data_IF_595275032185
#
_entry.id   IF_595275032185
#
_cell.length_a   1.000
_cell.length_b   1.000
_cell.length_c   1.000
_cell.angle_alpha   90.00
_cell.angle_beta   90.00
_cell.angle_gamma   90.00
#
_symmetry.space_group_name_H-M   'P 1'
#
loop_
_entity.id
_entity.type
_entity.pdbx_description
1 polymer ?
#
# COMPACT_ATOMS: atom_id res chain seq x y z
N UNK A 1 33.45 33.78 34.70
CA UNK A 1 32.13 34.18 34.85
C UNK A 1 31.23 33.33 35.47
N UNK A 2 30.69 32.57 36.46
CA UNK A 2 29.74 31.81 36.29
C UNK A 2 28.27 32.19 35.73
N UNK A 3 27.98 31.48 34.67
CA UNK A 3 26.76 31.56 34.01
C UNK A 3 25.67 31.33 34.96
N UNK A 4 25.38 32.46 34.82
CA UNK A 4 23.65 32.22 35.52
C UNK A 4 23.13 30.89 35.15
N UNK A 5 22.21 30.47 36.12
CA UNK A 5 21.84 29.07 36.66
C UNK A 5 21.16 28.90 35.50
N UNK A 6 20.07 30.01 34.73
CA UNK A 6 19.49 30.12 33.54
C UNK A 6 19.85 30.61 32.73
N UNK A 7 19.13 30.56 31.49
CA UNK A 7 19.53 30.20 30.10
C UNK A 7 18.81 32.07 29.45
N UNK A 8 17.43 32.36 30.90
CA UNK A 8 16.71 33.31 30.52
C UNK A 8 17.09 34.26 30.89
N UNK A 9 18.54 34.41 31.81
CA UNK A 9 18.97 35.31 32.47
C UNK A 9 20.62 35.62 32.35
N UNK A 10 20.58 35.00 31.05
CA UNK A 10 21.57 35.59 30.36
C UNK A 10 22.28 36.66 30.92
N UNK A 11 24.07 37.25 31.01
CA UNK A 11 24.21 38.83 30.41
C UNK A 11 24.10 39.69 29.48
N UNK A 12 23.81 40.60 29.49
CA UNK A 12 23.32 41.28 28.23
C UNK A 12 24.34 41.53 27.26
N UNK A 13 25.80 40.91 27.15
CA UNK A 13 26.50 41.09 26.76
C UNK A 13 26.34 39.77 25.35
N UNK A 14 27.25 39.95 24.09
CA UNK A 14 27.38 38.94 23.33
C UNK A 14 28.07 38.24 23.65
N UNK A 15 28.07 36.60 23.55
CA UNK A 15 29.28 35.46 23.71
C UNK A 15 28.76 34.39 23.82
N UNK A 16 29.53 33.51 23.99
CA UNK A 16 29.74 32.22 24.21
C UNK A 16 28.82 31.71 25.73
N UNK A 17 27.99 31.16 26.08
CA UNK A 17 27.78 30.53 27.61
C UNK A 17 27.93 28.53 27.83
N UNK A 18 28.52 28.20 28.44
CA UNK A 18 28.39 26.83 28.64
C UNK A 18 27.53 26.47 29.98
N UNK A 19 26.37 25.29 29.47
CA UNK A 19 25.78 24.95 30.72
C UNK A 19 26.15 23.45 30.94
N UNK A 20 25.91 23.19 31.74
CA UNK A 20 26.04 21.34 32.26
C UNK A 20 24.68 20.88 32.68
N UNK A 21 24.84 19.76 33.33
CA UNK A 21 23.66 19.08 33.64
C UNK A 21 22.97 19.58 35.12
N UNK A 22 21.62 20.01 34.87
CA UNK A 22 21.32 21.13 35.59
C UNK A 22 21.29 22.60 35.79
N UNK A 23 21.24 23.14 34.70
CA UNK A 23 20.79 24.40 33.83
C UNK A 23 19.51 24.89 33.69
N UNK A 24 18.82 25.83 34.03
CA UNK A 24 17.67 25.96 34.00
C UNK A 24 17.38 27.01 32.29
N UNK A 25 15.85 26.64 32.40
CA UNK A 25 15.64 27.11 30.85
C UNK A 25 16.67 26.70 29.67
N UNK A 26 16.80 25.75 29.44
CA UNK A 26 17.74 24.71 28.87
C UNK A 26 16.76 23.75 27.48
N UNK A 27 17.19 24.00 26.26
CA UNK A 27 16.51 22.88 25.35
C UNK A 27 16.59 21.95 25.43
N UNK A 28 18.19 20.98 26.50
CA UNK A 28 18.72 20.30 26.18
C UNK A 28 19.65 20.09 27.31
N UNK A 29 20.20 19.10 28.31
CA UNK A 29 21.47 18.97 29.15
C UNK A 29 22.79 18.86 28.18
N UNK A 30 23.43 19.76 29.20
CA UNK A 30 25.02 19.95 28.54
C UNK A 30 24.71 20.87 26.93
N UNK A 31 25.09 22.14 27.13
CA UNK A 31 24.87 22.70 25.85
C UNK A 31 25.35 23.99 26.09
N UNK A 32 25.94 24.62 24.87
CA UNK A 32 27.07 25.50 25.02
C UNK A 32 25.47 26.40 24.08
N UNK A 33 25.53 27.85 24.20
CA UNK A 33 24.50 29.07 24.01
C UNK A 33 25.46 30.29 23.13
N UNK A 34 25.43 30.29 22.17
CA UNK A 34 25.78 31.59 21.74
C UNK A 34 24.73 32.94 21.75
N UNK A 35 25.01 33.67 22.42
CA UNK A 35 23.84 35.01 22.51
C UNK A 35 24.83 36.10 21.83
N UNK A 36 23.71 36.65 20.90
CA UNK A 36 23.73 37.92 19.90
C UNK A 36 22.72 38.91 20.35
N UNK A 37 22.95 39.96 20.54
CA UNK A 37 22.11 41.20 21.08
C UNK A 37 21.97 42.11 19.67
N UNK A 38 21.07 42.49 19.20
CA UNK A 38 21.27 43.52 18.64
C UNK A 38 21.32 44.95 19.24
N UNK A 39 21.51 45.36 20.30
CA UNK A 39 21.94 46.65 20.95
C UNK A 39 20.98 46.55 22.55
N UNK A 40 21.66 47.32 23.39
CA UNK A 40 20.67 47.53 24.71
C UNK A 40 18.60 47.60 24.41
N UNK A 41 18.25 46.86 24.89
CA UNK A 41 16.89 47.36 24.98
C UNK A 41 16.12 46.64 23.66
N UNK A 42 17.44 45.80 22.97
CA UNK A 42 16.84 45.71 21.41
C UNK A 42 16.40 43.54 21.60
N UNK A 43 16.61 43.27 20.50
CA UNK A 43 16.28 41.55 20.60
C UNK A 43 17.80 40.98 21.18
N UNK A 44 17.48 39.95 21.73
CA UNK A 44 18.25 38.92 21.79
C UNK A 44 18.13 37.98 21.15
N UNK A 45 19.04 37.28 20.23
CA UNK A 45 19.05 35.53 19.54
C UNK A 45 20.13 34.94 20.35
N UNK A 46 19.46 33.69 20.52
CA UNK A 46 20.19 32.64 21.18
C UNK A 46 20.25 31.62 20.08
N UNK A 47 21.61 30.81 19.91
CA UNK A 47 21.58 29.12 19.48
C UNK A 47 22.39 28.63 20.55
N UNK A 48 21.55 27.47 20.74
CA UNK A 48 22.21 26.31 21.44
C UNK A 48 22.63 24.89 20.76
N UNK A 49 23.81 24.50 20.94
CA UNK A 49 24.33 23.32 20.21
C UNK A 49 24.57 22.29 21.81
N UNK A 50 23.40 21.20 21.40
CA UNK A 50 23.78 20.42 22.17
C UNK A 50 25.75 19.87 22.21
N UNK A 51 26.46 19.77 23.22
CA UNK A 51 27.39 18.55 23.53
C UNK A 51 27.55 17.46 23.53
N UNK A 52 26.42 16.66 23.61
CA UNK A 52 26.35 14.94 23.23
C UNK A 52 25.62 14.30 22.19
N UNK A 53 24.40 15.59 21.58
CA UNK A 53 24.42 15.38 20.55
C UNK A 53 24.16 16.07 19.41
N UNK A 54 24.38 15.84 18.27
CA UNK A 54 24.90 16.51 16.84
C UNK A 54 23.41 17.75 16.99
N UNK A 55 22.24 18.02 18.08
CA UNK A 55 21.08 18.91 17.64
C UNK A 55 21.36 20.47 17.82
N UNK A 56 21.01 21.35 17.60
CA UNK A 56 20.95 22.72 17.78
C UNK A 56 19.35 23.19 17.68
N UNK A 57 19.85 24.29 18.79
CA UNK A 57 17.83 25.05 18.96
C UNK A 57 18.48 26.37 18.45
N UNK A 58 17.36 27.30 18.51
CA UNK A 58 17.37 28.43 17.91
C UNK A 58 16.28 29.53 19.06
N UNK A 59 16.39 30.69 19.04
CA UNK A 59 15.25 31.30 19.41
C UNK A 59 15.27 33.02 19.75
N UNK A 60 14.64 33.78 19.28
CA UNK A 60 14.54 35.13 19.66
C UNK A 60 13.65 35.65 20.33
N UNK A 61 13.90 36.79 20.80
CA UNK A 61 12.97 37.37 21.84
C UNK A 61 13.35 39.06 22.15
N UNK A 62 12.59 39.43 22.60
CA UNK A 62 12.57 41.04 23.27
C UNK A 62 13.57 40.72 24.45
N UNK A 63 14.59 41.64 24.90
CA UNK A 63 15.16 41.95 25.86
C UNK A 63 14.13 42.50 27.11
N UNK A 64 14.15 41.66 28.05
CA UNK A 64 13.71 41.88 29.42
C UNK A 64 11.93 41.68 29.16
N UNK A 65 11.81 41.01 28.18
CA UNK A 65 10.63 39.99 28.13
C UNK A 65 10.23 38.83 28.65
N UNK A 66 8.94 38.71 29.16
CA UNK A 66 8.97 37.26 29.82
C UNK A 66 8.31 36.00 28.60
N UNK A 67 7.51 37.19 28.04
CA UNK A 67 7.10 36.11 26.74
C UNK A 67 8.60 35.54 25.35
N UNK A 68 8.24 34.55 24.58
CA UNK A 68 8.89 34.61 23.80
C UNK A 68 10.16 33.75 23.94
N UNK A 69 10.45 33.07 24.83
CA UNK A 69 11.80 32.36 25.38
C UNK A 69 11.91 31.22 25.40
N UNK A 70 10.45 30.36 24.00
CA UNK A 70 10.79 28.87 24.05
C UNK A 70 11.70 28.62 22.76
N UNK A 71 12.53 27.55 22.69
CA UNK A 71 13.31 26.94 22.21
C UNK A 71 13.08 26.18 21.24
N UNK A 72 13.11 26.67 20.12
CA UNK A 72 13.02 26.15 18.71
C UNK A 72 14.03 24.89 18.00
N UNK A 73 13.66 23.43 17.62
CA UNK A 73 14.83 22.92 17.38
C UNK A 73 15.62 23.36 16.18
N UNK A 74 16.29 23.54 15.50
CA UNK A 74 16.50 23.82 14.18
C UNK A 74 17.04 22.06 13.43
N UNK A 75 16.18 21.70 12.44
CA UNK A 75 16.29 20.86 11.52
C UNK A 75 17.25 21.30 10.38
N UNK A 76 18.63 20.06 10.49
CA UNK A 76 19.56 19.91 9.04
C UNK A 76 18.93 19.23 8.54
N UNK A 77 20.11 19.47 6.96
CA UNK A 77 19.69 18.54 5.71
C UNK A 77 20.05 17.14 6.65
N UNK A 78 19.50 15.94 6.30
CA UNK A 78 19.53 15.11 7.10
C UNK A 78 18.71 14.53 7.92
N UNK A 79 18.40 15.77 8.94
CA UNK A 79 17.53 15.36 9.62
C UNK A 79 16.19 14.84 9.45
N UNK A 80 15.41 14.09 9.53
CA UNK A 80 13.92 13.31 9.39
C UNK A 80 14.03 13.02 7.65
N UNK A 81 15.49 12.77 7.18
CA UNK A 81 15.04 12.63 5.56
C UNK A 81 14.85 13.77 5.13
N UNK A 82 15.35 15.16 5.90
CA UNK A 82 14.64 16.35 5.13
C UNK A 82 16.23 16.78 4.12
N UNK A 83 16.20 16.86 3.18
CA UNK A 83 17.09 17.87 2.15
C UNK A 83 18.64 17.19 2.04
N UNK A 84 18.49 15.70 2.04
CA UNK A 84 19.31 15.09 1.81
C UNK A 84 19.41 13.31 1.28
N UNK A 85 20.43 12.56 0.85
CA UNK A 85 19.78 11.65 0.45
C UNK A 85 19.39 10.47 1.65
N UNK A 86 18.45 9.80 1.53
CA UNK A 86 17.69 8.75 2.33
C UNK A 86 18.85 7.98 3.10
N UNK A 87 18.41 7.50 4.50
CA UNK A 87 19.13 6.70 5.04
C UNK A 87 19.16 5.46 4.75
N UNK A 88 20.58 4.74 4.64
CA UNK A 88 20.00 3.33 4.85
C UNK A 88 19.61 3.08 6.56
N UNK A 89 18.77 1.73 6.23
CA UNK A 89 17.77 0.75 7.07
C UNK A 89 19.36 -0.07 7.17
N UNK A 90 20.33 -0.24 8.54
CA UNK A 90 20.80 -0.80 8.57
C UNK A 90 20.35 -2.08 9.60
N UNK A 91 18.99 -1.56 10.19
CA UNK A 91 18.91 -2.70 11.38
C UNK A 91 16.93 -3.32 10.90
N UNK A 92 16.74 -4.12 12.37
CA UNK A 92 15.10 -3.93 11.46
C UNK A 92 13.99 -2.60 11.31
N UNK A 93 13.50 -3.06 10.65
CA UNK A 93 12.53 -1.86 10.50
C UNK A 93 11.66 -1.94 11.88
N UNK A 94 11.85 -2.93 12.65
CA UNK A 94 10.73 -3.04 13.97
C UNK A 94 11.41 -2.28 14.76
N UNK A 95 12.46 -1.92 14.97
CA UNK A 95 13.69 -1.17 15.94
C UNK A 95 13.79 0.27 15.62
N UNK A 96 12.90 0.58 14.59
CA UNK A 96 13.75 2.01 13.96
C UNK A 96 12.58 2.85 15.12
N UNK A 97 12.93 4.01 15.55
CA UNK A 97 12.65 5.03 16.54
C UNK A 97 12.72 6.38 16.56
N UNK A 98 13.23 6.46 15.04
CA UNK A 98 12.86 7.90 14.68
C UNK A 98 12.14 8.15 13.41
N UNK A 99 11.41 9.56 13.90
CA UNK A 99 10.33 9.68 12.42
C UNK A 99 11.36 10.14 10.82
N UNK A 100 11.23 9.32 9.70
CA UNK A 100 12.02 9.69 8.63
C UNK A 100 11.50 8.90 7.97
N UNK A 101 13.02 9.07 6.40
CA UNK A 101 12.88 8.33 5.45
C UNK A 101 14.11 7.70 5.19
N UNK A 102 14.02 6.16 4.99
CA UNK A 102 15.05 5.26 4.89
C UNK A 102 14.97 4.83 3.78
N UNK A 103 16.30 3.60 2.91
CA UNK A 103 16.20 3.29 2.51
C UNK A 103 17.01 1.59 2.47
N UNK A 104 16.52 0.12 2.04
CA UNK A 104 17.40 -0.76 2.22
C UNK A 104 16.78 -2.05 0.98
N UNK A 105 17.32 -2.82 1.01
CA UNK A 105 17.49 -4.36 0.42
C UNK A 105 16.92 -5.25 1.79
N UNK A 106 15.69 -6.06 1.47
CA UNK A 106 15.04 -6.68 2.49
C UNK A 106 15.09 -6.31 3.69
N UNK A 107 13.82 -5.37 4.10
CA UNK A 107 13.78 -5.35 5.50
C UNK A 107 14.19 -6.46 5.97
N UNK A 108 15.02 -6.05 7.37
CA UNK A 108 15.51 -7.11 8.41
C UNK A 108 14.08 -6.96 9.21
N UNK A 109 13.30 -7.93 9.60
CA UNK A 109 12.59 -8.30 10.45
C UNK A 109 11.33 -9.42 10.23
N UNK A 110 10.36 -9.69 10.75
CA UNK A 110 9.49 -11.08 10.28
C UNK A 110 8.52 -10.27 9.39
N UNK A 111 8.23 -10.93 8.33
CA UNK A 111 7.04 -10.59 7.40
C UNK A 111 7.34 -8.95 6.38
N UNK A 112 8.99 -8.81 6.53
CA UNK A 112 9.58 -7.35 6.04
C UNK A 112 9.18 -7.69 4.15
N UNK A 113 8.72 -6.71 3.67
CA UNK A 113 8.86 -6.47 1.90
C UNK A 113 10.30 -7.24 2.04
N UNK A 114 10.43 -8.52 0.63
CA UNK A 114 11.61 -8.97 0.40
C UNK A 114 12.07 -8.76 -0.71
N UNK A 115 11.84 -7.06 -0.76
CA UNK A 115 12.64 -6.41 -2.31
C UNK A 115 13.06 -5.28 -1.04
N UNK A 116 13.83 -4.57 -2.49
CA UNK A 116 14.83 -3.50 -2.12
C UNK A 116 13.70 -2.10 -2.32
N UNK A 117 14.00 -0.92 -1.39
CA UNK A 117 12.81 -0.42 -1.50
C UNK A 117 12.61 1.16 -0.55
N UNK A 118 12.07 1.95 -0.34
CA UNK A 118 12.20 3.27 0.85
C UNK A 118 11.16 2.88 1.79
N UNK A 119 11.55 3.61 3.05
CA UNK A 119 10.55 3.20 4.19
C UNK A 119 10.40 4.73 4.96
N UNK A 120 9.35 4.81 4.47
CA UNK A 120 8.70 6.18 5.25
C UNK A 120 8.33 5.67 6.45
N UNK A 121 8.97 6.23 7.56
CA UNK A 121 8.00 5.70 8.80
C UNK A 121 7.84 7.30 10.19
N UNK A 122 7.12 6.76 10.70
CA UNK A 122 6.32 7.76 11.22
C UNK A 122 5.86 7.41 13.20
N UNK A 123 6.74 7.85 14.05
CA UNK A 123 7.33 7.29 14.94
C UNK A 123 6.07 8.36 15.81
N UNK A 124 5.53 7.94 16.85
CA UNK A 124 4.74 8.56 17.75
C UNK A 124 5.20 8.43 19.18
N UNK A 125 5.42 6.98 19.37
CA UNK A 125 6.21 6.21 20.55
C UNK A 125 6.50 4.89 19.96
N UNK A 126 6.71 4.24 21.33
CA UNK A 126 8.07 2.76 21.18
C UNK A 126 6.61 1.56 21.07
N UNK A 127 4.92 2.24 21.43
CA UNK A 127 4.04 1.01 20.90
C UNK A 127 2.91 1.55 20.09
N UNK A 128 3.53 2.95 19.20
CA UNK A 128 2.34 3.48 18.02
C UNK A 128 3.29 4.62 17.19
N UNK A 129 3.39 3.39 16.18
CA UNK A 129 3.91 3.82 14.79
C UNK A 129 3.40 3.49 13.72
N UNK A 130 3.99 3.69 12.51
CA UNK A 130 3.17 4.03 11.18
C UNK A 130 4.60 3.70 10.45
N UNK A 131 4.28 2.77 9.26
CA UNK A 131 5.73 2.68 8.39
C UNK A 131 4.71 2.41 6.95
N UNK A 132 5.79 3.01 5.92
CA UNK A 132 5.13 2.59 4.43
C UNK A 132 6.27 2.13 3.36
N UNK A 133 6.30 1.21 2.95
CA UNK A 133 7.25 0.81 1.90
C UNK A 133 6.89 0.88 0.78
N UNK A 134 7.94 1.94 0.02
CA UNK A 134 7.80 1.78 -1.43
C UNK A 134 8.72 0.80 -2.08
N UNK A 135 8.46 -0.20 -2.95
CA UNK A 135 9.45 -0.13 -4.21
C UNK A 135 9.73 0.29 -4.89
N UNK A 136 10.94 0.76 -5.94
CA UNK A 136 10.79 1.19 -6.99
C UNK A 136 11.08 0.83 -8.23
N UNK A 137 9.68 0.01 -8.38
CA UNK A 137 9.01 -0.72 -9.63
C UNK A 137 8.34 -0.36 -10.61
N UNK A 138 8.25 -0.45 -11.42
CA UNK A 138 7.11 -0.19 -12.66
C UNK A 138 5.80 -0.71 -12.14
N UNK A 139 5.71 -1.67 -10.98
CA UNK A 139 4.33 -2.02 -10.68
C UNK A 139 3.67 -0.69 -9.36
N UNK A 140 4.54 0.03 -9.13
CA UNK A 140 4.39 1.10 -7.87
C UNK A 140 3.71 0.31 -6.73
N UNK A 141 4.17 -0.79 -6.23
CA UNK A 141 4.14 -1.59 -5.29
C UNK A 141 4.57 -0.95 -3.91
N UNK A 142 3.24 -1.07 -3.02
CA UNK A 142 3.35 0.04 -1.74
C UNK A 142 2.97 -0.90 -0.58
N UNK A 143 3.43 -1.07 0.46
CA UNK A 143 2.96 -1.85 1.82
C UNK A 143 2.69 -0.65 2.82
N UNK A 144 1.79 -1.30 3.52
CA UNK A 144 1.96 -0.61 5.04
C UNK A 144 1.92 -1.21 6.18
N UNK A 145 1.95 -0.68 7.03
CA UNK A 145 1.90 -1.31 8.54
C UNK A 145 1.34 -0.70 9.50
N UNK A 146 1.26 -0.92 10.75
CA UNK A 146 1.36 -0.16 12.18
C UNK A 146 1.76 -0.73 13.30
N UNK A 147 2.75 -0.14 14.08
CA UNK A 147 2.20 -0.55 15.45
C UNK A 147 1.53 -0.25 16.43
N UNK A 148 0.86 -1.16 16.85
CA UNK A 148 -0.50 -0.73 17.37
C UNK A 148 -0.39 -1.39 19.04
N UNK A 149 -0.24 -0.35 19.76
CA UNK A 149 0.15 -0.76 21.48
C UNK A 149 1.15 -2.11 21.86
N UNK A 150 2.33 -1.52 20.82
CA UNK A 150 3.62 -2.34 21.00
C UNK A 150 3.74 -3.28 20.29
N UNK A 151 2.86 -3.96 19.60
CA UNK A 151 2.46 -5.37 18.36
C UNK A 151 2.50 -4.39 16.96
N UNK A 152 3.19 -5.06 16.29
CA UNK A 152 3.07 -4.48 14.60
C UNK A 152 2.42 -5.47 14.05
N UNK A 153 1.34 -4.90 13.07
CA UNK A 153 0.63 -5.54 12.47
C UNK A 153 1.24 -5.56 11.41
N UNK A 154 1.07 -7.10 10.32
CA UNK A 154 2.09 -7.50 8.89
C UNK A 154 1.80 -6.76 8.40
N UNK A 155 2.39 -6.36 7.25
CA UNK A 155 2.83 -5.69 6.27
C UNK A 155 1.41 -6.11 5.39
N UNK A 156 0.87 -5.18 4.97
CA UNK A 156 -0.23 -5.18 3.48
C UNK A 156 0.04 -4.34 2.54
N UNK A 157 -0.15 -5.16 1.52
CA UNK A 157 0.11 -4.30 0.37
C UNK A 157 -1.54 -3.23 -0.23
N UNK A 158 -0.65 -1.81 -0.30
CA UNK A 158 -1.48 -1.28 -1.32
C UNK A 158 -2.35 -1.68 -2.45
N UNK A 159 -3.84 -1.52 -2.96
CA UNK A 159 -3.91 -1.62 -3.98
C UNK A 159 -4.28 -0.58 -4.63
N UNK A 160 -4.13 -0.08 -5.84
CA UNK A 160 -4.07 1.11 -6.52
C UNK A 160 -4.81 0.89 -7.70
N UNK A 161 -5.24 1.94 -8.83
CA UNK A 161 -5.58 1.54 -10.46
C UNK A 161 -4.53 1.54 -11.14
N UNK A 162 -3.26 1.20 -10.61
CA UNK A 162 -2.21 1.29 -11.21
C UNK A 162 -1.15 -0.49 -10.69
N UNK A 163 -2.09 -1.67 -10.41
CA UNK A 163 -1.83 -2.77 -9.48
C UNK A 163 -3.02 -3.44 -9.45
N UNK A 164 -3.91 -2.87 -9.41
CA UNK A 164 -5.47 -3.95 -8.78
C UNK A 164 -5.63 -4.75 -9.93
N UNK A 165 -5.59 -4.41 -11.18
CA UNK A 165 -6.10 -5.18 -12.60
C UNK A 165 -4.76 -6.10 -12.75
N UNK A 166 -3.73 -6.47 -12.11
CA UNK A 166 -2.76 -7.40 -11.95
C UNK A 166 -3.47 -8.60 -11.96
N UNK A 167 -2.76 -9.97 -12.38
CA UNK A 167 -2.94 -11.34 -12.26
C UNK A 167 -3.50 -11.73 -11.09
N UNK A 168 -4.52 -11.91 -10.61
CA UNK A 168 -4.39 -12.14 -8.36
C UNK A 168 -3.32 -13.97 -8.32
N UNK A 169 -3.28 -14.58 -9.59
CA UNK A 169 -2.38 -15.63 -9.26
C UNK A 169 -1.28 -15.93 -9.36
N UNK A 170 -0.66 -14.38 -9.72
CA UNK A 170 0.63 -14.01 -9.59
C UNK A 170 0.99 -13.01 -8.03
N UNK A 171 -0.23 -13.09 -7.88
CA UNK A 171 -0.03 -12.20 -6.21
C UNK A 171 -0.18 -11.14 -6.64
N UNK A 172 -0.21 -10.19 -7.52
CA UNK A 172 0.38 -8.82 -8.14
C UNK A 172 -0.89 -7.76 -7.84
N UNK A 173 -2.53 -8.33 -8.45
CA UNK A 173 -3.33 -7.50 -8.48
C UNK A 173 -4.80 -8.46 -7.52
N UNK A 174 -6.28 -7.48 -7.49
CA UNK A 174 -7.07 -7.67 -6.85
C UNK A 174 -7.80 -8.62 -7.82
N UNK A 175 -7.52 -8.63 -9.22
CA UNK A 175 -8.60 -8.83 -10.09
C UNK A 175 -7.86 -8.84 -11.58
N UNK A 176 -8.20 -9.62 -12.69
CA UNK A 176 -7.63 -10.05 -13.97
C UNK A 176 -8.53 -9.91 -15.03
N UNK A 177 -8.52 -9.54 -16.00
CA UNK A 177 -9.56 -9.86 -17.53
C UNK A 177 -8.26 -9.90 -18.08
N UNK A 178 -8.18 -11.54 -18.93
CA UNK A 178 -7.88 -12.04 -20.38
C UNK A 178 -9.09 -12.32 -21.29
N UNK A 179 -8.23 -12.43 -22.33
CA UNK A 179 -9.05 -13.32 -24.01
C UNK A 179 -8.06 -14.58 -23.92
N UNK A 180 -8.85 -15.64 -23.65
CA UNK A 180 -8.49 -16.89 -24.07
C UNK A 180 -9.00 -17.45 -25.45
N UNK A 181 -8.50 -17.69 -26.50
CA UNK A 181 -9.36 -18.55 -27.65
C UNK A 181 -10.74 -17.92 -28.13
N UNK A 182 -10.94 -16.54 -27.36
CA UNK A 182 -12.21 -15.82 -27.39
C UNK A 182 -12.90 -15.64 -26.44
N UNK A 183 -12.70 -16.23 -25.58
CA UNK A 183 -13.16 -16.27 -23.87
C UNK A 183 -12.83 -15.23 -23.47
N UNK A 184 -13.67 -14.64 -22.55
CA UNK A 184 -12.96 -13.41 -21.77
C UNK A 184 -13.01 -14.44 -20.30
N UNK A 185 -11.55 -14.53 -19.42
CA UNK A 185 -11.84 -14.78 -18.29
C UNK A 185 -11.36 -13.58 -17.42
N UNK A 186 -12.64 -13.55 -16.33
CA UNK A 186 -11.95 -12.46 -15.20
C UNK A 186 -11.93 -13.72 -13.96
N UNK A 187 -10.55 -12.80 -13.38
CA UNK A 187 -10.57 -13.58 -11.84
C UNK A 187 -10.09 -13.09 -10.78
N UNK A 188 -10.73 -12.86 -9.81
CA UNK A 188 -10.60 -12.63 -8.25
C UNK A 188 -9.60 -13.05 -7.17
N UNK A 189 -8.90 -12.47 -6.77
CA UNK A 189 -7.89 -12.68 -5.62
C UNK A 189 -8.67 -13.64 -4.23
N UNK A 190 -9.83 -13.42 -4.23
CA UNK A 190 -11.08 -14.67 -3.47
C UNK A 190 -10.97 -15.71 -4.38
N UNK A 191 -10.19 -16.19 -4.89
CA UNK A 191 -10.45 -16.95 -5.33
C UNK A 191 -11.80 -17.65 -6.82
N UNK A 192 -12.19 -16.37 -6.66
CA UNK A 192 -13.57 -16.40 -7.62
C UNK A 192 -12.84 -16.36 -9.59
N UNK A 193 -13.81 -17.05 -10.16
CA UNK A 193 -13.60 -17.12 -11.82
C UNK A 193 -14.99 -16.36 -12.32
N UNK A 194 -15.20 -15.67 -13.15
CA UNK A 194 -15.92 -15.61 -14.53
C UNK A 194 -15.53 -15.86 -15.40
N UNK A 195 -16.07 -16.74 -16.08
CA UNK A 195 -15.46 -17.22 -17.59
C UNK A 195 -16.93 -16.94 -18.65
N UNK A 196 -16.21 -16.23 -19.46
CA UNK A 196 -17.51 -15.34 -20.54
C UNK A 196 -17.17 -15.88 -22.10
N UNK A 197 -17.84 -16.13 -23.02
CA UNK A 197 -17.69 -16.43 -24.33
C UNK A 197 -18.88 -16.60 -25.05
N UNK A 198 -18.77 -17.10 -26.57
CA UNK A 198 -19.65 -17.78 -27.58
C UNK A 198 -19.01 -19.11 -27.68
N UNK A 199 -19.85 -20.00 -27.80
CA UNK A 199 -20.01 -21.44 -28.44
C UNK A 199 -20.59 -21.80 -29.46
N UNK A 200 -20.39 -21.79 -30.62
CA UNK A 200 -21.15 -21.29 -31.76
C UNK A 200 -21.28 -23.07 -31.92
N UNK A 201 -22.77 -23.92 -32.35
CA UNK A 201 -22.64 -25.52 -32.16
C UNK A 201 -22.90 -25.48 -33.67
N UNK A 202 -22.14 -25.41 -34.55
CA UNK A 202 -22.24 -25.57 -36.11
C UNK A 202 -23.08 -27.19 -36.52
N UNK A 203 -22.93 -27.95 -35.58
CA UNK A 203 -24.11 -29.25 -36.14
C UNK A 203 -25.88 -28.32 -35.84
N UNK A 204 -26.02 -29.02 -37.05
CA UNK A 204 -27.85 -28.84 -36.99
C UNK A 204 -28.35 -29.77 -35.94
N UNK A 205 -29.34 -28.88 -34.64
CA UNK A 205 -30.13 -29.93 -33.45
C UNK A 205 -31.08 -30.27 -34.58
N UNK A 206 -31.68 -31.85 -34.34
CA UNK A 206 -33.15 -32.34 -34.80
C UNK A 206 -34.45 -31.40 -33.82
N UNK A 207 -35.40 -31.22 -34.92
CA UNK A 207 -36.35 -30.63 -33.99
C UNK A 207 -37.10 -31.54 -32.98
N UNK A 208 -38.11 -30.75 -32.20
CA UNK A 208 -38.77 -31.13 -30.87
C UNK A 208 -37.60 -32.10 -30.36
N UNK A 209 -36.61 -32.01 -30.19
CA UNK A 209 -35.56 -32.87 -29.35
C UNK A 209 -34.71 -32.53 -28.38
N UNK A 210 -34.66 -32.76 -27.16
CA UNK A 210 -33.77 -32.64 -26.39
C UNK A 210 -32.11 -32.89 -27.06
N UNK A 211 -31.27 -32.02 -26.80
CA UNK A 211 -29.74 -32.38 -27.56
C UNK A 211 -29.15 -31.57 -26.22
N UNK A 212 -28.01 -32.44 -26.20
CA UNK A 212 -26.75 -32.17 -25.45
C UNK A 212 -25.67 -31.68 -25.92
N UNK A 213 -25.21 -30.74 -25.65
CA UNK A 213 -24.46 -30.05 -26.35
C UNK A 213 -22.88 -29.49 -24.92
N UNK A 214 -22.15 -30.36 -25.49
CA UNK A 214 -20.69 -29.88 -24.58
C UNK A 214 -19.94 -28.87 -25.03
N UNK A 215 -19.45 -28.15 -24.63
CA UNK A 215 -18.51 -26.58 -24.14
C UNK A 215 -17.43 -26.96 -23.71
N UNK A 216 -16.35 -26.88 -24.54
CA UNK A 216 -15.10 -26.57 -23.96
C UNK A 216 -14.35 -25.24 -23.00
N UNK A 217 -14.13 -25.49 -22.30
CA UNK A 217 -13.91 -24.24 -21.06
C UNK A 217 -12.29 -24.08 -21.37
N UNK A 218 -11.89 -22.94 -21.69
CA UNK A 218 -10.73 -22.19 -21.84
C UNK A 218 -9.74 -22.66 -20.60
N UNK A 219 -10.30 -22.82 -19.52
CA UNK A 219 -9.40 -22.44 -18.23
C UNK A 219 -10.18 -23.81 -17.62
N UNK A 220 -9.51 -24.05 -16.32
CA UNK A 220 -10.62 -25.04 -15.11
C UNK A 220 -10.39 -24.31 -14.10
N UNK A 221 -11.93 -24.71 -13.65
CA UNK A 221 -12.17 -24.66 -12.45
C UNK A 221 -12.17 -25.56 -11.34
N UNK A 222 -12.32 -25.00 -10.19
CA UNK A 222 -12.48 -26.21 -8.79
C UNK A 222 -13.76 -27.21 -9.16
N UNK A 223 -13.36 -28.08 -9.02
CA UNK A 223 -14.77 -29.22 -9.48
C UNK A 223 -16.29 -29.18 -8.11
N UNK A 224 -17.51 -29.02 -8.84
CA UNK A 224 -18.33 -28.35 -7.68
C UNK A 224 -18.56 -27.25 -7.74
N UNK A 225 -17.41 -25.99 -7.93
CA UNK A 225 -17.79 -24.70 -7.51
C UNK A 225 -18.36 -23.91 -8.76
N UNK A 226 -18.43 -24.30 -9.61
CA UNK A 226 -19.52 -23.64 -10.84
C UNK A 226 -20.46 -23.77 -10.91
N UNK A 227 -21.47 -22.42 -11.51
CA UNK A 227 -22.56 -22.30 -11.88
C UNK A 227 -22.63 -21.69 -13.06
N UNK A 228 -23.37 -22.49 -14.01
CA UNK A 228 -23.51 -21.91 -15.68
C UNK A 228 -24.91 -21.25 -15.90
N UNK A 229 -24.94 -19.95 -16.90
CA UNK A 229 -25.76 -19.61 -17.65
C UNK A 229 -25.63 -19.43 -18.90
N UNK A 230 -26.59 -19.93 -19.49
CA UNK A 230 -26.51 -19.80 -21.24
C UNK A 230 -28.01 -19.33 -21.53
N UNK A 231 -27.21 -18.20 -23.01
CA UNK A 231 -28.65 -17.56 -23.75
C UNK A 231 -28.31 -18.56 -24.90
N UNK A 232 -28.90 -19.19 -25.21
CA UNK A 232 -28.73 -19.82 -27.11
C UNK A 232 -29.63 -19.61 -28.16
N UNK A 233 -28.55 -18.74 -28.67
CA UNK A 233 -29.48 -18.23 -29.80
C UNK A 233 -29.77 -19.11 -31.32
N UNK A 234 -30.70 -19.87 -32.00
CA UNK A 234 -30.91 -20.33 -32.79
C UNK A 234 -30.79 -19.34 -34.09
N UNK A 235 -30.19 -19.72 -35.20
CA UNK A 235 -29.09 -18.85 -36.19
C UNK A 235 -30.08 -18.66 -37.76
N UNK A 236 -31.34 -19.87 -37.07
CA UNK A 236 -32.80 -19.37 -38.27
C UNK A 236 -33.83 -18.77 -37.87
N UNK A 237 -34.70 -19.49 -37.40
CA UNK A 237 -36.19 -19.55 -37.62
C UNK A 237 -36.82 -18.57 -36.16
N UNK A 238 -36.01 -19.02 -35.38
CA UNK A 238 -36.27 -18.15 -33.75
C UNK A 238 -37.66 -18.86 -33.38
N UNK A 239 -37.80 -20.03 -33.70
CA UNK A 239 -39.19 -20.76 -33.23
C UNK A 239 -38.49 -21.93 -31.76
N UNK A 240 -39.59 -21.87 -30.56
CA UNK A 240 -39.28 -22.40 -29.10
C UNK A 240 -38.38 -23.51 -29.11
N UNK A 241 -37.23 -22.49 -28.68
CA UNK A 241 -36.28 -22.74 -28.43
C UNK A 241 -35.67 -22.72 -26.67
N UNK A 242 -34.52 -23.09 -26.51
CA UNK A 242 -34.19 -23.02 -24.82
C UNK A 242 -33.00 -24.15 -24.29
N UNK A 243 -32.60 -23.35 -23.68
CA UNK A 243 -31.80 -24.24 -22.64
C UNK A 243 -32.63 -24.85 -21.45
N UNK A 244 -32.66 -26.37 -21.41
CA UNK A 244 -33.89 -26.88 -20.62
C UNK A 244 -32.78 -26.97 -19.46
N UNK A 245 -31.68 -27.18 -19.09
CA UNK A 245 -31.07 -27.36 -17.81
C UNK A 245 -29.58 -26.74 -18.42
N UNK A 246 -28.64 -26.72 -17.70
CA UNK A 246 -27.09 -26.24 -17.71
C UNK A 246 -26.22 -26.66 -16.52
N UNK A 247 -25.06 -27.24 -16.97
CA UNK A 247 -24.46 -28.08 -15.24
C UNK A 247 -22.92 -27.46 -16.19
N UNK A 248 -21.88 -27.77 -15.07
CA UNK A 248 -20.57 -27.70 -15.09
C UNK A 248 -20.46 -29.85 -15.12
N UNK A 249 -19.68 -29.93 -16.41
CA UNK A 249 -19.32 -31.32 -16.58
C UNK A 249 -17.54 -31.37 -16.05
N UNK A 250 -17.49 -31.72 -15.42
CA UNK A 250 -15.81 -31.78 -14.58
C UNK A 250 -15.44 -30.49 -14.30
N UNK A 251 -14.16 -30.20 -14.81
CA UNK A 251 -13.30 -28.94 -14.25
C UNK A 251 -13.05 -27.89 -15.45
N UNK A 252 -13.44 -28.86 -16.63
CA UNK A 252 -13.07 -28.18 -17.93
C UNK A 252 -14.42 -27.54 -19.29
N UNK A 253 -15.33 -28.35 -18.77
CA UNK A 253 -16.15 -28.03 -19.61
C UNK A 253 -17.60 -27.42 -18.55
N UNK A 254 -18.76 -27.57 -19.85
CA UNK A 254 -20.50 -27.42 -19.68
C UNK A 254 -20.45 -27.87 -20.53
N UNK A 255 -22.08 -28.84 -19.65
CA UNK A 255 -23.21 -29.35 -20.54
C UNK A 255 -24.25 -28.50 -20.68
N UNK A 256 -24.77 -28.22 -21.74
CA UNK A 256 -26.01 -27.83 -22.17
C UNK A 256 -27.30 -28.54 -22.87
N UNK A 257 -28.09 -28.95 -22.08
CA UNK A 257 -29.61 -29.41 -22.56
C UNK A 257 -30.43 -28.38 -23.41
N UNK A 258 -30.25 -28.50 -25.24
CA UNK A 258 -30.77 -27.50 -25.69
C UNK A 258 -32.33 -27.86 -26.38
N UNK A 259 -33.34 -27.56 -25.71
CA UNK A 259 -34.86 -28.04 -26.95
C UNK A 259 -34.96 -27.02 -28.08
N UNK A 260 -35.11 -27.72 -29.35
CA UNK A 260 -35.23 -26.68 -30.85
C UNK A 260 -36.57 -27.10 -31.04
N UNK A 261 -36.95 -25.97 -31.25
CA UNK A 261 -38.61 -26.22 -31.96
C UNK A 261 -38.60 -26.96 -33.29
N UNK A 262 -39.68 -26.51 -34.05
CA UNK A 262 -40.34 -27.81 -35.18
C UNK A 262 -38.78 -27.80 -36.22
N UNK A 263 -38.38 -26.70 -36.31
CA UNK A 263 -37.61 -26.58 -37.48
C UNK A 263 -35.77 -26.49 -36.76
N UNK A 264 -35.21 -27.83 -37.66
CA UNK A 264 -34.04 -27.98 -37.28
C UNK A 264 -32.95 -26.61 -37.34
N UNK A 265 -31.85 -26.42 -36.50
CA UNK A 265 -31.57 -25.15 -36.37
C UNK A 265 -29.85 -25.29 -35.61
N UNK A 266 -29.02 -24.80 -36.44
CA UNK A 266 -28.05 -24.65 -35.15
C UNK A 266 -28.15 -23.56 -34.48
N UNK A 267 -27.11 -23.50 -33.49
CA UNK A 267 -27.13 -21.92 -32.52
C UNK A 267 -25.46 -21.67 -31.94
N UNK A 268 -25.59 -20.09 -31.43
CA UNK A 268 -24.45 -19.25 -30.56
C UNK A 268 -25.34 -19.81 -29.19
N UNK A 269 -24.48 -19.99 -28.49
CA UNK A 269 -24.62 -20.09 -27.32
C UNK A 269 -23.76 -19.19 -26.09
N UNK A 270 -24.43 -18.29 -25.94
CA UNK A 270 -23.85 -17.18 -25.18
C UNK A 270 -23.40 -17.88 -23.89
N UNK A 271 -22.42 -18.09 -23.04
CA UNK A 271 -22.22 -18.84 -22.05
C UNK A 271 -21.58 -18.02 -21.42
N UNK A 272 -21.73 -17.81 -19.70
CA UNK A 272 -21.22 -16.96 -18.90
C UNK A 272 -21.53 -18.87 -17.42
N UNK A 273 -19.82 -18.97 -16.70
CA UNK A 273 -19.22 -19.96 -15.95
C UNK A 273 -18.94 -19.07 -15.11
N UNK A 274 -19.33 -19.24 -13.59
CA UNK A 274 -18.76 -18.48 -12.20
C UNK A 274 -18.73 -19.77 -11.64
N UNK A 275 -17.54 -19.38 -10.79
CA UNK A 275 -16.39 -20.86 -10.40
C UNK A 275 -15.86 -20.38 -9.15
N UNK A 276 -14.61 -20.83 -8.82
CA UNK A 276 -13.48 -20.90 -8.49
C UNK A 276 -12.26 -21.94 -9.03
N UNK A 277 -11.02 -20.86 -8.87
CA UNK A 277 -9.68 -20.96 -9.77
C UNK A 277 -8.64 -21.54 -8.85
N UNK A 278 -9.24 -21.42 -7.20
CA UNK A 278 -8.23 -22.10 -6.54
C UNK A 278 -9.15 -22.42 -5.31
#
# INVERSE_FOLDING_TARGET
>A
MQPSESADNLPVVNGVFMFGNGGVSLPYPYVFIIQVLSGSGGYVRQIAYSLLENVTWERQFLQGAAAGKAWTQVIKAGDFGVGGTVKLLSTSADSVQATGEYYGNNIPGPNGPNSYGFLSHKYLSAVYSSQEWVNPDTTNTVFRRVNANGTWTPWVRLYTGANAEGDPVSGIGLMSKTVVGGWNISKYINGQICIQGVSPVSAVLPPNQPTVVTVSLPVAIVLGSGSVYVNPQPQMTYEHFGALNCYVNGTSAVDIIIRNGSTAQSFQNAVTVWGAWK
#
